data_IF_418196546714
#
_entry.id   IF_418196546714
#
_cell.length_a   1.000
_cell.length_b   1.000
_cell.length_c   1.000
_cell.angle_alpha   90.00
_cell.angle_beta   90.00
_cell.angle_gamma   90.00
#
_symmetry.space_group_name_H-M   'P 1'
#
loop_
_entity.id
_entity.type
_entity.pdbx_description
1 polymer ?
#
# COMPACT_ATOMS: atom_id res chain seq x y z
N UNK A 1 -11.64 35.42 -59.54
CA UNK A 1 -12.78 35.98 -60.37
C UNK A 1 -13.67 35.04 -60.39
N UNK A 2 -14.44 35.58 -60.14
CA UNK A 2 -16.15 34.74 -60.13
C UNK A 2 -16.84 34.84 -61.57
N UNK A 3 -16.95 34.29 -62.70
CA UNK A 3 -18.02 34.64 -63.81
C UNK A 3 -19.56 34.45 -63.51
N UNK A 4 -20.02 36.03 -63.12
CA UNK A 4 -21.42 35.71 -63.14
C UNK A 4 -22.38 35.51 -64.33
N UNK A 5 -21.83 34.19 -64.77
CA UNK A 5 -22.58 33.30 -65.78
C UNK A 5 -24.00 33.34 -64.03
N UNK A 6 -25.25 33.99 -64.66
CA UNK A 6 -26.44 33.44 -63.97
C UNK A 6 -26.84 31.93 -64.47
N UNK A 7 -26.45 31.13 -63.78
CA UNK A 7 -26.63 29.36 -64.46
C UNK A 7 -28.23 29.46 -63.68
N UNK A 8 -28.91 29.90 -65.00
CA UNK A 8 -30.85 30.03 -64.31
C UNK A 8 -31.07 28.47 -64.18
N UNK A 9 -31.98 28.01 -63.97
CA UNK A 9 -32.41 26.88 -63.61
C UNK A 9 -33.44 26.82 -64.88
N UNK A 10 -33.07 25.60 -66.18
CA UNK A 10 -33.85 25.24 -66.85
C UNK A 10 -34.89 24.12 -66.51
N UNK A 11 -34.78 23.63 -65.67
CA UNK A 11 -35.95 23.14 -65.04
C UNK A 11 -37.41 23.54 -64.15
N UNK A 12 -37.48 24.76 -63.88
CA UNK A 12 -38.63 25.60 -63.60
C UNK A 12 -39.54 26.28 -64.10
N UNK A 13 -40.57 25.38 -64.75
CA UNK A 13 -41.50 25.68 -65.80
C UNK A 13 -42.57 26.79 -65.08
N UNK A 14 -42.37 27.16 -63.77
CA UNK A 14 -43.42 28.22 -63.33
C UNK A 14 -42.54 29.70 -63.32
N UNK A 15 -41.13 29.81 -63.33
CA UNK A 15 -40.32 30.98 -63.10
C UNK A 15 -40.24 31.07 -65.09
N UNK A 16 -40.34 29.96 -65.63
CA UNK A 16 -39.66 30.70 -67.56
C UNK A 16 -41.18 30.90 -68.28
N UNK A 17 -41.94 30.50 -67.57
CA UNK A 17 -43.19 30.99 -68.41
C UNK A 17 -43.77 32.53 -68.29
N UNK A 18 -43.17 33.07 -67.24
CA UNK A 18 -42.92 34.44 -66.93
C UNK A 18 -41.62 35.35 -67.29
N UNK A 19 -40.55 34.70 -67.28
CA UNK A 19 -39.64 35.33 -67.69
C UNK A 19 -39.32 35.75 -69.05
N UNK A 20 -40.13 35.88 -70.41
CA UNK A 20 -39.98 36.30 -71.47
C UNK A 20 -39.79 37.86 -71.32
N UNK A 21 -38.71 38.58 -70.99
CA UNK A 21 -39.10 39.84 -70.87
C UNK A 21 -38.81 40.85 -72.30
N UNK A 22 -38.77 39.41 -73.59
CA UNK A 22 -38.95 39.73 -75.03
C UNK A 22 -39.71 38.59 -75.42
N UNK A 23 -40.88 39.23 -75.89
CA UNK A 23 -41.36 38.35 -76.77
C UNK A 23 -41.48 38.24 -78.17
N UNK A 24 -40.75 37.69 -79.08
CA UNK A 24 -40.14 37.20 -80.16
C UNK A 24 -41.11 36.61 -80.61
N UNK A 25 -42.31 35.98 -80.20
CA UNK A 25 -43.50 35.11 -80.77
C UNK A 25 -44.93 36.04 -80.98
N UNK A 26 -44.96 37.31 -80.53
CA UNK A 26 -46.12 38.76 -80.80
C UNK A 26 -47.25 37.81 -80.10
N UNK A 27 -47.41 37.13 -79.35
CA UNK A 27 -48.34 36.57 -78.77
C UNK A 27 -49.59 36.90 -77.51
N UNK A 28 -48.28 38.22 -77.25
CA UNK A 28 -48.93 38.78 -75.95
C UNK A 28 -49.57 40.75 -76.33
N UNK A 29 -50.54 40.69 -75.61
CA UNK A 29 -51.40 41.58 -76.35
C UNK A 29 -50.79 42.90 -75.88
N UNK A 30 -50.67 43.82 -76.36
CA UNK A 30 -49.95 45.17 -76.48
C UNK A 30 -51.13 45.50 -75.03
N UNK A 31 -51.06 46.06 -74.09
CA UNK A 31 -51.37 46.58 -72.72
C UNK A 31 -50.64 48.12 -72.45
N UNK A 32 -51.71 49.00 -73.18
CA UNK A 32 -51.42 50.51 -73.01
C UNK A 32 -51.12 51.05 -70.91
N UNK A 33 -51.53 49.95 -70.38
CA UNK A 33 -51.47 50.50 -68.77
C UNK A 33 -50.33 50.15 -68.54
N UNK A 34 -49.28 49.68 -68.59
CA UNK A 34 -48.18 49.41 -68.06
C UNK A 34 -46.90 50.59 -68.18
N UNK A 35 -46.35 51.00 -67.06
CA UNK A 35 -45.75 52.28 -66.75
C UNK A 35 -44.11 51.81 -68.07
N UNK A 36 -44.06 52.29 -68.89
CA UNK A 36 -42.87 51.95 -70.08
C UNK A 36 -41.33 52.72 -69.64
N UNK A 37 -41.27 53.05 -68.67
CA UNK A 37 -40.07 53.50 -68.39
C UNK A 37 -39.04 51.93 -67.60
N UNK A 38 -38.03 51.75 -67.92
CA UNK A 38 -37.26 50.58 -67.77
C UNK A 38 -37.37 50.16 -66.15
N UNK A 39 -37.25 50.93 -65.35
CA UNK A 39 -37.18 50.27 -63.87
C UNK A 39 -38.77 50.09 -63.66
N UNK A 40 -39.74 50.20 -64.13
CA UNK A 40 -40.98 49.66 -63.74
C UNK A 40 -41.65 48.97 -64.84
N UNK A 41 -40.43 47.96 -65.70
CA UNK A 41 -40.49 46.36 -66.43
C UNK A 41 -40.13 45.48 -65.36
N UNK A 42 -41.17 44.28 -65.55
CA UNK A 42 -41.57 43.15 -64.60
C UNK A 42 -40.31 42.38 -64.51
N UNK A 43 -39.40 42.55 -65.57
CA UNK A 43 -37.83 42.07 -65.69
C UNK A 43 -37.30 42.52 -64.11
N UNK A 44 -37.62 43.87 -64.08
CA UNK A 44 -36.51 45.12 -63.49
C UNK A 44 -36.88 45.05 -61.69
N UNK A 45 -38.31 44.84 -61.88
CA UNK A 45 -38.43 44.50 -60.56
C UNK A 45 -38.28 43.76 -59.87
N UNK A 46 -38.74 42.34 -60.61
CA UNK A 46 -37.86 41.21 -60.23
C UNK A 46 -37.08 41.28 -59.66
N UNK A 47 -35.69 41.25 -60.60
CA UNK A 47 -34.55 41.46 -60.04
C UNK A 47 -33.98 42.37 -58.95
N UNK A 48 -34.89 43.21 -58.89
CA UNK A 48 -34.90 43.98 -57.67
C UNK A 48 -34.94 43.83 -56.67
N UNK A 49 -36.05 42.63 -56.38
CA UNK A 49 -36.34 42.53 -56.13
C UNK A 49 -35.74 41.56 -54.72
N UNK A 50 -35.56 40.68 -55.70
CA UNK A 50 -34.43 39.19 -55.24
C UNK A 50 -33.43 39.71 -54.80
N UNK A 51 -32.52 40.86 -55.52
CA UNK A 51 -31.41 41.33 -54.96
C UNK A 51 -31.45 41.60 -53.57
N UNK A 52 -32.94 42.26 -53.05
CA UNK A 52 -33.71 43.20 -52.21
C UNK A 52 -33.73 41.88 -50.94
N UNK A 53 -34.10 40.78 -51.58
CA UNK A 53 -34.59 39.77 -50.55
C UNK A 53 -33.52 38.84 -49.79
N UNK A 54 -31.81 39.11 -50.96
CA UNK A 54 -31.37 38.50 -50.74
C UNK A 54 -30.21 38.34 -49.01
N UNK A 55 -30.13 39.18 -48.43
CA UNK A 55 -29.48 40.00 -47.47
C UNK A 55 -30.33 39.57 -46.47
N UNK A 56 -31.74 39.15 -46.71
CA UNK A 56 -32.60 39.69 -45.55
C UNK A 56 -32.80 37.63 -45.55
N UNK A 57 -32.80 37.32 -46.85
CA UNK A 57 -33.12 35.92 -46.78
C UNK A 57 -31.83 35.18 -45.76
N UNK A 58 -30.79 35.33 -45.77
CA UNK A 58 -29.53 34.90 -45.02
C UNK A 58 -29.96 34.94 -43.45
N UNK A 59 -30.84 36.21 -42.98
CA UNK A 59 -31.08 36.62 -41.49
C UNK A 59 -32.20 35.65 -41.27
N UNK A 60 -33.09 35.20 -41.70
CA UNK A 60 -34.15 34.77 -41.25
C UNK A 60 -34.53 33.40 -41.77
N UNK A 61 -33.03 33.13 -42.92
CA UNK A 61 -33.12 31.14 -42.87
C UNK A 61 -32.55 30.67 -41.63
N UNK A 62 -33.33 29.46 -41.20
CA UNK A 62 -33.32 28.56 -40.49
C UNK A 62 -32.63 27.16 -40.81
N UNK A 63 -31.02 27.43 -40.37
CA UNK A 63 -29.93 26.13 -41.39
C UNK A 63 -30.06 24.64 -40.22
N UNK A 64 -31.33 24.78 -39.45
CA UNK A 64 -31.49 23.59 -38.78
C UNK A 64 -32.27 22.66 -39.70
N UNK A 65 -31.77 21.58 -39.66
CA UNK A 65 -32.49 20.54 -40.39
C UNK A 65 -33.16 19.83 -38.70
N UNK A 66 -34.89 19.33 -39.23
CA UNK A 66 -35.37 18.00 -38.21
C UNK A 66 -35.03 17.10 -38.86
N UNK A 67 -34.39 16.27 -39.79
CA UNK A 67 -34.04 15.05 -40.01
C UNK A 67 -32.29 14.47 -39.12
N UNK A 68 -32.32 13.66 -38.54
CA UNK A 68 -31.30 13.35 -37.91
C UNK A 68 -29.87 13.09 -38.94
N UNK A 69 -29.95 13.10 -39.84
CA UNK A 69 -29.19 13.11 -41.28
C UNK A 69 -28.52 14.43 -41.51
N UNK A 70 -28.98 15.57 -41.07
CA UNK A 70 -29.01 16.71 -41.84
C UNK A 70 -28.36 17.27 -43.14
N UNK A 71 -29.23 16.53 -43.72
CA UNK A 71 -28.65 16.55 -45.37
C UNK A 71 -27.87 18.07 -46.35
N UNK A 72 -28.82 18.87 -45.56
CA UNK A 72 -29.08 20.32 -45.97
C UNK A 72 -27.73 21.18 -45.28
N UNK A 73 -27.79 20.91 -43.92
CA UNK A 73 -26.82 21.73 -43.15
C UNK A 73 -25.51 20.82 -43.34
N UNK A 74 -25.18 19.71 -43.32
CA UNK A 74 -24.25 19.25 -44.04
C UNK A 74 -23.63 19.70 -45.15
N UNK A 75 -24.51 19.28 -46.39
CA UNK A 75 -23.80 19.99 -48.02
C UNK A 75 -23.47 21.33 -47.64
N UNK A 76 -24.46 22.34 -47.07
CA UNK A 76 -23.73 23.56 -46.67
C UNK A 76 -22.64 24.31 -46.68
N UNK A 77 -22.58 23.43 -45.25
CA UNK A 77 -21.16 23.59 -44.74
C UNK A 77 -19.87 22.75 -45.22
N UNK A 78 -20.20 21.85 -45.53
CA UNK A 78 -19.05 21.39 -47.17
C UNK A 78 -18.89 22.05 -48.55
N UNK A 79 -20.16 22.85 -48.86
CA UNK A 79 -19.71 23.17 -50.47
C UNK A 79 -19.37 24.74 -49.76
N UNK A 80 -19.00 25.28 -48.50
CA UNK A 80 -18.94 26.37 -47.95
C UNK A 80 -17.78 26.46 -47.22
N UNK A 81 -16.26 27.04 -48.01
CA UNK A 81 -15.39 26.15 -47.14
C UNK A 81 -14.65 27.16 -45.47
N UNK A 82 -15.28 28.39 -45.38
CA UNK A 82 -15.59 28.71 -44.09
C UNK A 82 -16.49 28.64 -43.61
N UNK A 83 -17.32 27.81 -43.54
CA UNK A 83 -18.72 26.79 -42.82
C UNK A 83 -18.12 25.58 -42.24
N UNK A 84 -18.03 25.63 -40.84
CA UNK A 84 -17.58 24.37 -39.97
C UNK A 84 -18.84 23.68 -39.62
N UNK A 85 -18.98 22.80 -39.86
CA UNK A 85 -20.18 21.89 -39.37
C UNK A 85 -19.91 21.32 -37.31
N UNK A 86 -20.40 21.28 -37.10
CA UNK A 86 -20.26 20.17 -35.77
C UNK A 86 -21.99 19.92 -34.93
N UNK A 87 -21.93 18.24 -35.14
CA UNK A 87 -23.29 18.25 -34.27
C UNK A 87 -22.67 17.42 -32.79
N UNK A 88 -22.71 18.80 -32.31
CA UNK A 88 -22.60 18.14 -30.64
C UNK A 88 -21.03 17.79 -30.06
N UNK A 89 -21.06 16.34 -29.48
CA UNK A 89 -20.01 15.74 -29.45
C UNK A 89 -19.23 14.32 -29.63
N UNK A 90 -20.06 13.89 -30.51
CA UNK A 90 -20.42 12.94 -31.47
C UNK A 90 -21.02 12.94 -32.67
N UNK A 91 -21.42 11.43 -33.26
CA UNK A 91 -22.31 11.83 -34.67
C UNK A 91 -23.41 11.50 -34.25
N UNK A 92 -24.57 11.81 -35.24
CA UNK A 92 -25.93 11.83 -34.63
C UNK A 92 -26.49 10.29 -34.72
N UNK A 93 -27.81 10.10 -34.18
CA UNK A 93 -28.13 8.72 -33.36
C UNK A 93 -28.09 7.43 -34.80
N UNK A 94 -28.43 8.43 -35.59
CA UNK A 94 -29.02 7.97 -37.23
C UNK A 94 -27.90 7.31 -37.70
N UNK A 95 -26.31 7.24 -37.21
CA UNK A 95 -25.08 7.20 -37.92
C UNK A 95 -24.32 6.52 -37.11
N UNK A 96 -24.64 5.85 -36.06
CA UNK A 96 -24.05 5.94 -34.70
C UNK A 96 -22.96 4.12 -35.03
N UNK A 97 -23.81 3.96 -35.40
CA UNK A 97 -23.88 1.99 -35.76
C UNK A 97 -22.59 2.36 -36.45
N UNK A 98 -22.35 2.81 -37.53
CA UNK A 98 -21.87 2.80 -38.59
C UNK A 98 -20.53 3.81 -38.39
N UNK A 99 -20.60 4.78 -37.56
CA UNK A 99 -19.40 5.72 -36.66
C UNK A 99 -19.12 4.84 -35.85
N UNK A 100 -19.64 3.70 -34.48
CA UNK A 100 -19.12 3.16 -34.08
C UNK A 100 -18.12 1.91 -34.85
N UNK A 101 -18.53 1.34 -35.75
CA UNK A 101 -17.88 -0.13 -36.41
C UNK A 101 -16.71 0.92 -37.04
N UNK A 102 -16.77 2.65 -37.60
CA UNK A 102 -15.49 2.77 -37.71
C UNK A 102 -14.28 3.49 -36.54
N UNK A 103 -14.95 3.51 -35.71
CA UNK A 103 -14.48 4.39 -34.75
C UNK A 103 -13.46 2.50 -34.07
N UNK A 104 -13.83 1.46 -33.76
CA UNK A 104 -13.74 0.42 -33.08
C UNK A 104 -13.22 -0.25 -34.01
N UNK A 105 -13.68 -1.03 -35.31
CA UNK A 105 -13.09 -1.38 -36.43
C UNK A 105 -13.72 -2.97 -35.97
N UNK A 106 -13.45 -3.81 -36.79
CA UNK A 106 -13.88 -5.23 -36.37
C UNK A 106 -13.31 -5.65 -35.55
N UNK A 107 -11.90 -5.26 -35.03
CA UNK A 107 -10.80 -5.68 -34.17
C UNK A 107 -10.10 -4.52 -33.57
N UNK A 108 -10.59 -4.72 -32.02
CA UNK A 108 -10.36 -3.82 -31.33
C UNK A 108 -8.66 -3.96 -31.18
N UNK A 109 -8.15 -2.83 -31.65
CA UNK A 109 -6.51 -2.61 -31.67
C UNK A 109 -5.42 -2.90 -30.39
N UNK A 110 -6.29 -2.61 -29.28
CA UNK A 110 -6.17 -3.45 -27.89
C UNK A 110 -7.18 -4.36 -27.11
N UNK A 111 -7.49 -5.57 -27.52
CA UNK A 111 -8.33 -6.03 -26.60
C UNK A 111 -8.12 -6.13 -25.16
N UNK A 112 -9.04 -5.69 -24.25
CA UNK A 112 -8.37 -5.74 -22.84
C UNK A 112 -7.96 -6.88 -22.87
N UNK A 113 -6.56 -7.74 -22.61
CA UNK A 113 -6.44 -9.19 -22.01
C UNK A 113 -7.32 -9.22 -20.58
N UNK A 114 -7.26 -10.51 -20.77
CA UNK A 114 -8.02 -11.21 -18.83
C UNK A 114 -6.91 -10.76 -17.93
N UNK A 115 -7.18 -10.02 -17.54
CA UNK A 115 -6.46 -9.35 -16.23
C UNK A 115 -6.52 -10.46 -15.28
N UNK A 116 -5.85 -11.39 -15.00
CA UNK A 116 -5.51 -12.52 -14.04
C UNK A 116 -5.21 -11.26 -12.40
N UNK A 117 -6.31 -11.82 -11.56
CA UNK A 117 -6.08 -10.93 -10.60
C UNK A 117 -5.43 -12.05 -9.56
N UNK A 118 -4.38 -11.98 -9.51
CA UNK A 118 -3.18 -12.65 -8.69
C UNK A 118 -3.90 -12.10 -7.54
N UNK A 119 -4.14 -13.63 -6.08
CA UNK A 119 -4.65 -12.85 -4.83
C UNK A 119 -3.18 -12.56 -4.12
N UNK A 120 -3.63 -11.72 -2.80
CA UNK A 120 -2.22 -11.85 -1.84
C UNK A 120 -1.54 -12.45 -1.75
N UNK A 121 -0.36 -12.24 -1.47
CA UNK A 121 0.53 -13.55 -0.50
C UNK A 121 -0.01 -13.84 0.46
N UNK A 122 -0.84 -12.93 1.03
CA UNK A 122 -1.22 -12.94 2.65
C UNK A 122 -2.70 -12.72 2.51
N UNK A 123 -3.61 -13.76 3.23
CA UNK A 123 -5.09 -13.79 3.47
C UNK A 123 -5.88 -12.56 4.54
N UNK A 124 -4.61 -12.39 5.27
CA UNK A 124 -5.32 -11.04 6.08
C UNK A 124 -4.05 -10.08 6.55
N UNK A 125 -4.25 -9.14 7.57
CA UNK A 125 -2.91 -8.02 8.37
C UNK A 125 -2.39 -9.19 9.10
N UNK A 126 -1.02 -9.61 9.07
CA UNK A 126 -0.81 -10.41 10.60
C UNK A 126 -0.48 -9.44 11.83
N UNK A 127 -0.45 -10.54 12.54
CA UNK A 127 -0.92 -9.78 14.14
C UNK A 127 0.79 -9.12 14.60
N UNK A 128 0.08 -7.44 14.56
CA UNK A 128 1.37 -6.62 15.05
C UNK A 128 1.67 -6.16 16.23
N UNK A 129 0.74 -7.01 17.38
CA UNK A 129 0.79 -6.88 18.70
C UNK A 129 2.36 -6.70 19.72
N UNK A 130 3.27 -7.42 18.74
CA UNK A 130 4.87 -7.22 19.42
C UNK A 130 5.66 -5.73 19.63
N UNK A 131 4.95 -4.69 18.96
CA UNK A 131 5.34 -3.37 18.45
C UNK A 131 6.51 -3.76 17.23
N UNK A 132 7.25 -2.30 17.13
CA UNK A 132 8.59 -2.20 16.14
C UNK A 132 9.51 -2.49 16.83
N UNK A 133 10.10 -3.67 15.52
CA UNK A 133 10.93 -4.54 15.23
C UNK A 133 12.26 -3.76 15.55
N UNK A 134 13.21 -3.71 16.52
CA UNK A 134 14.51 -2.97 16.62
C UNK A 134 15.52 -3.90 16.86
N UNK A 135 15.78 -5.07 15.41
CA UNK A 135 16.79 -6.21 15.47
C UNK A 135 18.43 -5.40 15.84
N UNK A 136 18.59 -4.11 16.36
CA UNK A 136 20.16 -4.23 16.45
C UNK A 136 20.21 -3.83 18.11
N UNK A 137 19.04 -3.49 18.37
CA UNK A 137 18.57 -3.61 20.20
C UNK A 137 18.47 -5.25 20.50
N UNK A 138 17.61 -5.66 19.80
CA UNK A 138 17.71 -7.39 20.11
C UNK A 138 18.67 -8.23 20.06
N UNK A 139 19.57 -7.88 18.73
CA UNK A 139 21.01 -8.67 18.91
C UNK A 139 21.58 -8.20 19.96
N UNK A 140 21.38 -6.63 20.79
CA UNK A 140 22.93 -6.59 21.39
C UNK A 140 22.39 -6.92 22.84
N UNK A 141 21.26 -7.46 23.10
CA UNK A 141 20.55 -7.77 23.99
C UNK A 141 20.43 -9.31 24.32
N UNK A 142 20.51 -9.95 23.29
CA UNK A 142 20.37 -11.24 23.25
C UNK A 142 21.83 -11.66 23.46
N UNK A 143 23.12 -11.35 22.61
CA UNK A 143 23.66 -11.53 22.11
C UNK A 143 24.89 -10.64 23.44
N UNK A 144 24.91 -10.32 24.36
CA UNK A 144 25.42 -9.26 25.64
C UNK A 144 26.71 -9.72 25.93
N UNK A 145 27.76 -9.00 26.07
CA UNK A 145 28.87 -9.28 26.38
C UNK A 145 29.02 -10.02 27.75
N UNK A 146 30.02 -11.32 27.52
CA UNK A 146 30.01 -11.93 28.40
C UNK A 146 31.04 -11.10 29.94
N UNK A 147 30.68 -11.16 30.93
CA UNK A 147 31.76 -10.65 31.85
C UNK A 147 32.61 -11.27 32.61
N UNK A 148 32.61 -12.98 31.68
CA UNK A 148 33.31 -13.95 32.68
C UNK A 148 35.05 -13.21 32.31
N UNK A 149 35.65 -12.93 33.16
CA UNK A 149 36.89 -12.83 33.23
C UNK A 149 38.10 -14.17 33.27
N UNK A 150 38.44 -14.19 31.99
CA UNK A 150 39.45 -15.51 32.36
C UNK A 150 40.51 -15.31 33.64
N UNK A 151 40.04 -16.57 34.37
CA UNK A 151 41.30 -16.34 35.53
C UNK A 151 42.71 -16.33 35.05
N UNK A 152 43.50 -15.61 35.69
CA UNK A 152 44.76 -15.18 35.48
C UNK A 152 45.60 -16.73 35.37
N UNK A 153 46.23 -16.97 34.17
CA UNK A 153 47.62 -17.82 34.16
C UNK A 153 48.44 -17.55 35.46
N UNK A 154 48.29 -17.32 36.32
CA UNK A 154 49.04 -17.12 37.49
C UNK A 154 49.52 -18.27 38.08
N UNK A 155 49.92 -19.61 37.31
CA UNK A 155 50.44 -20.80 38.14
C UNK A 155 51.47 -20.86 38.94
N UNK A 156 51.27 -20.28 40.09
CA UNK A 156 52.04 -21.27 40.85
C UNK A 156 52.51 -22.39 40.49
N UNK A 157 51.27 -23.31 40.49
CA UNK A 157 51.35 -24.58 40.04
C UNK A 157 52.37 -25.20 38.98
N UNK A 158 53.47 -24.69 38.43
CA UNK A 158 54.25 -25.05 37.31
C UNK A 158 55.46 -24.52 38.10
N UNK A 159 55.79 -23.40 38.56
CA UNK A 159 57.22 -23.27 39.50
C UNK A 159 57.74 -23.78 40.46
N UNK A 160 58.89 -24.76 40.21
CA UNK A 160 59.90 -25.30 41.99
C UNK A 160 60.08 -24.26 42.69
N UNK A 161 58.56 -23.50 43.79
CA UNK A 161 59.13 -22.78 44.78
C UNK A 161 60.71 -23.13 45.55
N UNK A 162 61.70 -22.07 45.06
CA UNK A 162 63.08 -22.90 46.65
C UNK A 162 62.17 -22.54 48.14
N UNK A 163 63.01 -23.94 48.40
CA UNK A 163 62.37 -24.38 49.92
C UNK A 163 61.02 -24.75 50.02
N UNK A 164 60.52 -25.34 48.72
CA UNK A 164 59.34 -26.33 49.21
C UNK A 164 58.97 -26.93 49.89
N UNK A 165 60.50 -27.77 50.39
CA UNK A 165 60.57 -29.29 51.18
C UNK A 165 61.15 -28.92 52.52
N UNK A 166 61.23 -27.38 52.78
CA UNK A 166 61.95 -26.89 53.90
C UNK A 166 60.78 -26.62 55.09
N UNK A 167 60.67 -27.45 56.46
CA UNK A 167 59.97 -27.67 57.57
C UNK A 167 59.60 -26.12 57.47
N UNK A 168 58.70 -25.66 57.77
CA UNK A 168 59.03 -24.51 59.11
C UNK A 168 59.84 -24.39 60.54
N UNK A 169 60.04 -22.98 60.50
CA UNK A 169 60.05 -22.64 62.23
C UNK A 169 58.97 -23.35 62.98
N UNK A 170 59.52 -24.21 64.18
CA UNK A 170 58.96 -24.70 64.45
C UNK A 170 57.76 -23.58 65.48
N UNK A 171 57.85 -22.60 65.83
CA UNK A 171 56.87 -21.84 66.70
C UNK A 171 55.75 -21.28 65.38
N UNK A 172 55.97 -21.22 63.91
CA UNK A 172 55.39 -20.83 63.07
C UNK A 172 54.57 -22.11 62.46
N UNK A 173 55.15 -23.10 62.12
CA UNK A 173 54.53 -24.82 62.22
C UNK A 173 53.28 -24.78 63.28
N UNK A 174 53.51 -24.71 64.59
CA UNK A 174 52.82 -24.54 65.57
C UNK A 174 51.47 -24.13 65.91
N UNK A 175 51.72 -22.45 65.54
CA UNK A 175 50.67 -21.01 65.40
C UNK A 175 50.22 -21.55 64.15
N UNK A 176 50.61 -21.31 63.05
CA UNK A 176 50.24 -20.54 61.49
C UNK A 176 49.85 -21.63 61.45
N UNK A 177 50.29 -23.39 60.94
CA UNK A 177 50.00 -24.38 59.80
C UNK A 177 49.01 -25.29 61.00
N UNK A 178 48.81 -25.48 62.35
CA UNK A 178 48.11 -26.50 63.05
C UNK A 178 46.78 -26.21 62.76
N UNK A 179 46.18 -27.36 62.32
CA UNK A 179 44.30 -27.19 62.00
C UNK A 179 44.20 -26.75 63.62
N UNK A 180 44.11 -27.60 64.51
CA UNK A 180 44.11 -26.74 66.10
C UNK A 180 43.86 -25.37 66.21
N UNK A 181 44.70 -23.96 65.62
CA UNK A 181 44.50 -22.91 65.76
C UNK A 181 43.48 -22.25 64.62
N UNK A 182 43.35 -22.89 63.49
CA UNK A 182 42.83 -22.48 61.60
C UNK A 182 41.09 -22.90 62.26
N UNK A 183 41.14 -24.66 61.88
CA UNK A 183 39.79 -25.30 61.53
C UNK A 183 39.35 -25.31 63.13
N UNK A 184 38.02 -24.50 62.95
CA UNK A 184 36.82 -24.58 64.46
C UNK A 184 36.54 -26.26 64.20
N UNK A 185 36.52 -27.00 63.86
CA UNK A 185 35.87 -28.02 63.72
C UNK A 185 36.98 -29.22 64.55
N UNK A 186 38.33 -28.83 64.31
CA UNK A 186 39.00 -29.30 64.57
C UNK A 186 39.65 -29.17 66.67
N UNK A 187 38.99 -28.09 66.39
CA UNK A 187 39.52 -27.29 68.28
C UNK A 187 38.04 -27.82 68.61
N UNK A 188 36.81 -28.05 68.47
CA UNK A 188 35.97 -28.18 69.31
C UNK A 188 34.98 -28.98 67.61
N UNK A 189 34.87 -30.57 68.42
CA UNK A 189 34.32 -31.46 67.84
C UNK A 189 32.54 -31.26 67.95
N UNK A 190 32.20 -29.99 68.30
CA UNK A 190 30.84 -29.71 68.71
C UNK A 190 30.04 -28.65 67.99
N UNK A 191 31.78 -27.93 67.42
CA UNK A 191 31.18 -27.00 66.42
C UNK A 191 30.73 -26.96 65.07
N UNK A 192 29.59 -26.51 64.63
CA UNK A 192 29.59 -26.63 63.31
C UNK A 192 28.77 -25.45 62.99
N UNK A 193 29.79 -25.50 61.22
CA UNK A 193 29.17 -24.26 60.17
C UNK A 193 27.75 -24.10 59.88
N UNK A 194 27.48 -22.68 60.65
CA UNK A 194 26.46 -22.31 60.85
C UNK A 194 25.34 -22.08 62.25
N UNK A 195 26.06 -22.72 63.06
CA UNK A 195 25.81 -22.95 64.48
C UNK A 195 24.58 -23.76 64.89
N UNK A 196 24.36 -24.57 66.05
CA UNK A 196 23.84 -25.32 66.53
C UNK A 196 22.33 -25.12 65.84
N UNK A 197 21.45 -25.39 65.73
CA UNK A 197 19.99 -25.31 65.76
C UNK A 197 19.64 -25.31 67.04
N UNK A 198 19.45 -24.43 67.25
CA UNK A 198 18.70 -23.65 68.84
C UNK A 198 17.02 -24.99 69.23
N UNK A 199 16.52 -25.20 67.93
CA UNK A 199 14.99 -26.13 68.20
C UNK A 199 15.67 -27.77 68.51
N UNK A 200 16.89 -27.54 68.10
CA UNK A 200 17.13 -29.11 68.48
C UNK A 200 17.98 -29.20 69.78
N UNK A 201 18.13 -27.88 70.04
CA UNK A 201 19.07 -27.74 71.73
C UNK A 201 17.55 -28.14 72.59
N UNK A 202 16.18 -27.11 72.56
CA UNK A 202 15.35 -27.55 73.40
C UNK A 202 14.98 -28.69 73.57
N UNK A 203 14.64 -29.51 71.78
CA UNK A 203 13.98 -30.79 72.13
C UNK A 203 14.91 -31.57 72.51
N UNK A 204 16.29 -31.76 72.33
CA UNK A 204 16.93 -32.59 72.99
C UNK A 204 17.31 -32.43 74.98
N UNK A 205 17.18 -31.47 75.03
CA UNK A 205 17.00 -31.29 76.64
C UNK A 205 15.76 -31.17 77.54
N UNK A 206 14.59 -31.03 76.45
CA UNK A 206 13.01 -31.48 76.53
C UNK A 206 13.55 -33.53 76.79
N UNK A 207 13.85 -33.13 76.05
CA UNK A 207 13.70 -35.28 75.86
C UNK A 207 14.93 -35.86 76.31
N UNK A 208 16.06 -34.92 77.10
CA UNK A 208 16.88 -35.20 78.30
C UNK A 208 16.33 -35.39 79.63
N UNK A 209 15.02 -34.61 79.74
CA UNK A 209 14.29 -34.25 81.31
C UNK A 209 13.35 -35.55 81.36
N UNK A 210 12.74 -35.84 80.54
CA UNK A 210 11.48 -36.67 80.25
C UNK A 210 11.87 -38.33 80.40
N UNK A 211 13.19 -38.24 79.25
CA UNK A 211 13.56 -39.95 78.93
C UNK A 211 14.75 -40.23 79.43
N UNK A 212 15.59 -39.39 80.53
CA UNK A 212 16.88 -40.12 80.89
C UNK A 212 17.85 -39.90 80.48
N UNK A 213 18.28 -39.74 79.20
CA UNK A 213 19.75 -39.94 78.67
C UNK A 213 20.23 -41.34 78.05
N UNK A 214 19.22 -42.65 78.15
CA UNK A 214 19.48 -43.88 78.04
C UNK A 214 19.95 -44.25 76.86
N UNK A 215 19.91 -43.07 75.79
CA UNK A 215 20.29 -44.06 74.41
C UNK A 215 21.51 -43.15 74.26
N UNK A 216 21.83 -42.36 74.69
CA UNK A 216 23.08 -41.17 74.42
C UNK A 216 24.51 -42.00 75.08
N UNK A 217 24.29 -43.01 76.02
CA UNK A 217 24.95 -43.25 76.28
C UNK A 217 25.27 -44.79 75.47
N UNK A 218 26.66 -44.77 74.98
CA UNK A 218 27.04 -46.25 74.26
C UNK A 218 27.16 -47.84 74.64
N UNK A 219 27.25 -47.56 75.87
CA UNK A 219 27.27 -48.59 76.88
C UNK A 219 26.22 -49.02 77.22
N UNK A 220 25.07 -48.16 77.35
CA UNK A 220 23.91 -48.74 77.79
C UNK A 220 22.48 -49.06 76.51
N UNK A 221 22.99 -48.91 75.37
CA UNK A 221 22.29 -49.13 73.89
C UNK A 221 23.00 -49.37 72.86
N UNK A 222 23.72 -50.24 72.89
CA UNK A 222 24.94 -51.07 72.16
C UNK A 222 24.72 -51.28 70.69
N UNK A 223 23.35 -51.92 70.60
CA UNK A 223 22.59 -52.51 69.35
C UNK A 223 21.98 -51.10 68.49
N UNK A 224 21.77 -50.08 69.17
CA UNK A 224 21.01 -48.95 68.07
C UNK A 224 22.82 -48.05 67.41
N UNK A 225 23.65 -47.88 68.18
CA UNK A 225 24.90 -47.36 67.59
C UNK A 225 25.90 -48.42 66.48
N UNK A 226 25.91 -49.84 66.83
CA UNK A 226 25.87 -50.78 65.76
C UNK A 226 25.54 -51.24 64.54
N UNK A 227 24.11 -50.29 64.04
CA UNK A 227 23.21 -50.54 63.35
C UNK A 227 23.30 -49.30 62.80
N UNK A 228 23.75 -47.75 63.31
CA UNK A 228 24.17 -47.09 62.57
C UNK A 228 25.33 -46.48 63.09
N UNK A 229 26.79 -47.08 62.45
CA UNK A 229 28.26 -46.41 63.15
C UNK A 229 28.47 -45.27 62.59
N UNK A 230 27.62 -44.29 61.71
CA UNK A 230 28.10 -43.15 61.48
C UNK A 230 26.78 -42.38 62.34
N UNK A 231 26.89 -42.02 63.68
CA UNK A 231 26.24 -41.03 64.18
C UNK A 231 25.58 -39.88 63.46
N UNK A 232 24.40 -39.84 62.28
CA UNK A 232 23.99 -38.89 61.89
C UNK A 232 22.62 -38.85 61.76
N UNK A 233 21.72 -38.86 63.11
CA UNK A 233 20.86 -38.44 63.13
C UNK A 233 20.28 -36.96 62.55
N UNK A 234 21.50 -36.40 62.07
CA UNK A 234 21.27 -34.65 61.61
C UNK A 234 22.50 -35.20 60.44
N UNK A 235 21.94 -35.19 59.37
CA UNK A 235 22.39 -35.07 58.22
C UNK A 235 21.08 -34.21 57.54
#
# INVERSE_FOLDING_TARGET
>A
MSYNQLNYDKSNNALNSQRNCVNFDNTKKFNVNYKAMARDDKCFIDIQTRQSIGPGNYSVTNLYDCDCLMPQTVQNATDNVLMFFKNGNDVGSCVIDDSTKLRVGLTRRYPKCPQQLYERPYMTTPYMGRGYLQPNLESELIYSEDTKVKKSCNTLSGVTIPQQFTPLVDHLSYNVQNPLHIVQETVDPSWIHGGANTQLIVRDYDYSARCGKAYMNRSTNPEFWTKNPKGSLLA
#
